data_IF_838803900412
#
_entry.id   IF_838803900412
#
_cell.length_a   1.000
_cell.length_b   1.000
_cell.length_c   1.000
_cell.angle_alpha   90.00
_cell.angle_beta   90.00
_cell.angle_gamma   90.00
#
_symmetry.space_group_name_H-M   'P 1'
#
loop_
_entity.id
_entity.type
_entity.pdbx_description
1 polymer ?
#
# COMPACT_ATOMS: atom_id res chain seq x y z
N UNK A 1 -31.77 5.84 17.45
CA UNK A 1 -30.37 6.08 18.09
C UNK A 1 -29.52 4.95 17.61
N UNK A 2 -29.06 5.39 16.56
CA UNK A 2 -28.39 4.56 15.50
C UNK A 2 -26.95 4.42 16.00
N UNK A 3 -26.70 2.68 16.23
CA UNK A 3 -25.73 2.55 16.38
C UNK A 3 -24.34 2.58 15.39
N UNK A 4 -23.37 3.45 15.90
CA UNK A 4 -22.52 3.54 14.91
C UNK A 4 -21.47 2.18 14.84
N UNK A 5 -21.46 1.28 13.81
CA UNK A 5 -20.46 0.44 13.78
C UNK A 5 -18.56 1.01 14.27
N UNK A 6 -19.09 -0.15 15.62
CA UNK A 6 -17.46 0.01 16.09
C UNK A 6 -16.33 0.05 14.74
N UNK A 7 -15.60 0.70 14.98
CA UNK A 7 -14.19 0.85 13.78
C UNK A 7 -12.95 -0.07 14.62
N UNK A 8 -13.38 -1.15 13.95
CA UNK A 8 -11.86 -2.20 14.13
C UNK A 8 -10.65 -1.78 13.83
N UNK A 9 -10.72 -0.61 13.07
CA UNK A 9 -9.07 -0.39 12.56
C UNK A 9 -8.43 0.64 13.04
N UNK A 10 -8.66 0.94 14.36
CA UNK A 10 -7.70 1.64 15.50
C UNK A 10 -7.10 1.25 16.35
N UNK A 11 -5.53 0.45 16.66
CA UNK A 11 -4.66 0.21 17.45
C UNK A 11 -3.69 -0.29 17.20
N UNK A 12 -3.06 0.59 17.02
CA UNK A 12 -1.52 0.16 17.20
C UNK A 12 -0.52 -0.84 16.85
N UNK A 13 -0.12 -0.95 14.91
CA UNK A 13 0.59 -2.03 14.78
C UNK A 13 2.18 -1.79 15.12
N UNK A 14 2.92 -2.64 16.05
CA UNK A 14 3.99 -2.37 16.36
C UNK A 14 4.66 -3.32 14.98
N UNK A 15 5.28 -2.32 14.55
CA UNK A 15 6.19 -2.69 13.18
C UNK A 15 7.14 -3.78 13.78
N UNK A 16 7.45 -3.89 14.95
CA UNK A 16 8.31 -4.89 15.52
C UNK A 16 8.65 -6.12 15.00
N UNK A 17 6.84 -7.06 14.95
CA UNK A 17 6.34 -8.20 15.14
C UNK A 17 6.16 -8.51 13.42
N UNK A 18 6.45 -8.09 12.59
CA UNK A 18 6.87 -8.63 11.27
C UNK A 18 8.31 -8.00 10.83
N UNK A 19 9.06 -8.36 11.83
CA UNK A 19 10.66 -8.35 11.43
C UNK A 19 10.43 -9.76 10.51
N UNK A 20 10.70 -9.80 9.16
CA UNK A 20 10.53 -10.83 8.42
C UNK A 20 12.73 -11.09 8.79
N UNK A 21 12.63 -12.01 9.78
CA UNK A 21 13.57 -12.55 9.74
C UNK A 21 14.13 -13.54 8.35
N UNK A 22 14.92 -13.05 7.83
CA UNK A 22 15.46 -13.53 6.66
C UNK A 22 16.23 -14.88 6.68
N UNK A 23 15.74 -16.08 7.13
CA UNK A 23 16.12 -17.35 7.67
C UNK A 23 16.21 -18.06 6.44
N UNK A 24 17.56 -17.63 5.89
CA UNK A 24 18.09 -18.78 4.80
C UNK A 24 18.61 -19.88 5.61
N UNK A 25 17.30 -21.04 5.82
CA UNK A 25 17.46 -21.90 5.50
C UNK A 25 17.48 -23.45 4.09
N UNK A 26 18.36 -23.54 3.77
CA UNK A 26 17.82 -24.67 2.86
C UNK A 26 17.83 -26.27 3.69
N UNK A 27 16.10 -25.96 3.05
CA UNK A 27 15.60 -27.62 3.32
C UNK A 27 14.39 -27.70 2.08
N UNK A 28 14.63 -27.98 1.08
CA UNK A 28 13.25 -28.18 0.27
C UNK A 28 12.28 -28.43 1.00
N UNK A 29 10.50 -27.76 0.55
CA UNK A 29 9.67 -28.27 0.99
C UNK A 29 8.81 -28.12 -0.22
N UNK A 30 8.14 -28.79 -0.76
CA UNK A 30 7.17 -28.75 -2.14
C UNK A 30 6.06 -27.83 -1.83
N UNK A 31 5.81 -27.00 -2.68
CA UNK A 31 4.10 -26.52 -3.02
C UNK A 31 4.25 -25.24 -1.57
N UNK A 32 4.74 -24.45 -2.36
CA UNK A 32 3.91 -23.04 -2.03
C UNK A 32 3.62 -22.49 -3.64
N UNK A 33 1.98 -22.95 -3.77
CA UNK A 33 1.33 -22.50 -4.39
C UNK A 33 0.90 -20.81 -4.19
N UNK A 34 1.62 -20.23 -5.09
CA UNK A 34 1.14 -18.61 -4.70
C UNK A 34 -0.08 -18.49 -5.48
N UNK A 35 -1.03 -18.31 -4.07
CA UNK A 35 -2.43 -18.39 -4.46
C UNK A 35 -2.78 -17.11 -5.03
N UNK A 36 -2.44 -16.88 -6.76
CA UNK A 36 -3.04 -16.21 -7.67
C UNK A 36 -4.69 -16.07 -6.76
N UNK A 37 -5.29 -14.41 -6.54
CA UNK A 37 -6.48 -14.18 -6.14
C UNK A 37 -6.64 -13.12 -7.62
N UNK A 38 -7.60 -13.57 -8.36
CA UNK A 38 -8.07 -12.71 -9.05
C UNK A 38 -8.85 -11.57 -8.84
N UNK A 39 -8.52 -10.49 -9.27
CA UNK A 39 -8.91 -9.02 -8.89
C UNK A 39 -11.18 -9.22 -9.01
N UNK A 40 -11.38 -9.97 -10.38
CA UNK A 40 -12.87 -10.29 -10.74
C UNK A 40 -13.71 -11.35 -9.73
N UNK A 41 -12.58 -12.23 -8.77
CA UNK A 41 -13.10 -13.42 -7.99
C UNK A 41 -13.18 -12.73 -7.02
N UNK A 42 -14.89 -12.12 -6.81
CA UNK A 42 -15.06 -11.20 -5.60
C UNK A 42 -15.47 -12.65 -4.79
N UNK A 43 -15.65 -13.68 -4.32
CA UNK A 43 -15.67 -14.73 -3.08
C UNK A 43 -14.62 -15.14 -3.09
N UNK A 44 -13.00 -15.45 -3.84
CA UNK A 44 -11.46 -15.39 -3.56
C UNK A 44 -11.07 -14.41 -2.30
N UNK A 45 -11.42 -13.08 -3.23
CA UNK A 45 -11.41 -11.92 -2.32
C UNK A 45 -11.76 -11.87 -1.02
N UNK A 46 -12.96 -12.34 -0.67
CA UNK A 46 -13.64 -12.05 0.48
C UNK A 46 -12.75 -12.67 1.23
N UNK A 47 -12.61 -14.13 0.95
CA UNK A 47 -12.37 -15.20 1.83
C UNK A 47 -10.68 -14.80 1.52
N UNK A 48 -9.49 -14.42 0.90
CA UNK A 48 -7.91 -13.94 1.32
C UNK A 48 -8.17 -12.67 1.87
N UNK A 49 -9.22 -11.33 1.81
CA UNK A 49 -8.89 -10.24 2.54
C UNK A 49 -9.76 -10.02 3.03
N UNK A 50 -10.84 -10.61 3.23
CA UNK A 50 -12.31 -10.67 4.18
C UNK A 50 -12.69 -8.95 2.89
N UNK A 51 -13.27 -8.42 4.61
CA UNK A 51 -14.66 -6.76 3.78
C UNK A 51 -13.81 -5.97 4.19
N UNK A 52 -13.86 -5.05 3.01
CA UNK A 52 -13.61 -3.68 3.43
C UNK A 52 -14.64 -2.88 4.68
N UNK A 53 -13.76 -2.38 5.14
CA UNK A 53 -15.04 -1.21 6.82
C UNK A 53 -15.12 -0.40 6.13
N UNK A 54 -14.94 0.37 4.96
CA UNK A 54 -15.40 1.45 4.54
C UNK A 54 -16.27 1.16 2.99
N UNK A 55 -16.23 0.57 1.46
CA UNK A 55 -16.51 0.01 0.83
C UNK A 55 -17.67 -1.21 1.29
N UNK A 56 -17.43 -1.90 2.08
CA UNK A 56 -17.94 -3.16 1.94
C UNK A 56 -18.01 -3.79 1.13
N UNK A 57 -17.05 -3.65 0.07
CA UNK A 57 -16.68 -4.73 -0.84
C UNK A 57 -15.42 -5.41 -0.22
N UNK A 58 -15.38 -6.74 -0.94
CA UNK A 58 -13.88 -7.32 -0.85
C UNK A 58 -12.85 -6.36 -0.75
N UNK A 59 -11.52 -7.10 -0.23
CA UNK A 59 -10.13 -6.38 -0.10
C UNK A 59 -9.46 -6.60 -1.37
N UNK A 60 -8.50 -6.03 -1.73
CA UNK A 60 -7.95 -6.40 -2.60
C UNK A 60 -6.50 -6.55 -2.33
N UNK A 61 -5.89 -6.79 -0.99
CA UNK A 61 -4.59 -6.93 -0.33
C UNK A 61 -4.55 -7.00 0.89
N UNK A 62 -4.04 -7.17 1.45
CA UNK A 62 -3.73 -7.48 2.67
C UNK A 62 -4.12 -6.59 3.56
N UNK A 63 -4.88 -6.23 4.73
CA UNK A 63 -4.86 -4.73 4.98
C UNK A 63 -5.52 -3.58 3.99
N UNK A 64 -5.46 -3.99 2.55
CA UNK A 64 -5.37 -2.84 1.75
C UNK A 64 -7.06 -3.27 0.92
N UNK A 65 -7.43 -1.48 0.63
CA UNK A 65 -8.85 -1.52 -0.24
C UNK A 65 -8.16 -0.72 -1.43
N UNK A 66 -7.88 -1.23 -2.80
CA UNK A 66 -7.61 -0.53 -3.57
C UNK A 66 -8.25 0.65 -4.25
N UNK A 67 -9.55 0.28 -4.35
CA UNK A 67 -10.97 1.26 -4.53
C UNK A 67 -10.72 2.70 -3.43
N UNK A 68 -10.76 2.38 -2.22
CA UNK A 68 -11.16 3.53 -1.51
C UNK A 68 -9.69 3.75 -0.97
N UNK A 69 -8.04 3.47 -1.49
CA UNK A 69 -7.18 4.05 -1.48
C UNK A 69 -6.64 5.15 -2.77
N UNK A 70 -7.04 4.24 -3.79
CA UNK A 70 -7.18 5.29 -4.96
C UNK A 70 -7.77 6.34 -5.18
N UNK A 71 -9.35 6.41 -4.39
CA UNK A 71 -10.25 7.29 -4.00
C UNK A 71 -9.28 8.69 -3.19
N UNK A 72 -9.00 7.74 -2.11
CA UNK A 72 -7.99 9.17 -1.35
C UNK A 72 -6.82 9.46 -1.88
N UNK A 73 -6.11 9.12 -2.15
CA UNK A 73 -5.15 9.35 -3.76
C UNK A 73 -5.64 10.35 -4.76
N UNK A 74 -6.28 10.22 -5.19
CA UNK A 74 -6.90 11.09 -6.32
C UNK A 74 -7.36 12.83 -5.68
N UNK A 75 -8.03 12.56 -4.56
CA UNK A 75 -8.37 13.60 -3.68
C UNK A 75 -7.35 14.30 -3.27
N UNK A 76 -5.94 13.42 -3.39
CA UNK A 76 -4.78 14.49 -2.77
C UNK A 76 -4.24 14.72 -4.17
N UNK A 77 -4.04 14.37 -5.15
CA UNK A 77 -2.91 14.64 -6.45
C UNK A 77 -3.05 15.84 -6.94
N UNK A 78 -4.00 16.53 -6.40
CA UNK A 78 -4.02 18.39 -6.21
C UNK A 78 -2.59 18.88 -5.39
N UNK A 79 -1.92 18.39 -4.39
CA UNK A 79 -1.38 18.75 -2.93
C UNK A 79 -0.27 18.50 -3.25
N UNK A 80 0.08 17.90 -3.93
CA UNK A 80 1.49 17.62 -4.47
C UNK A 80 2.06 17.62 -6.02
N UNK A 81 3.27 18.20 -6.10
CA UNK A 81 3.50 17.40 -7.77
C UNK A 81 5.16 17.78 -7.40
N UNK A 82 5.69 16.85 -7.89
CA UNK A 82 7.14 17.20 -8.63
C UNK A 82 7.51 18.13 -9.36
N UNK A 83 6.55 18.53 -10.07
CA UNK A 83 6.90 19.63 -11.44
C UNK A 83 7.09 19.04 -12.40
N UNK A 84 7.53 17.53 -12.78
CA UNK A 84 7.64 16.86 -13.65
C UNK A 84 6.37 16.10 -13.93
N UNK A 85 5.85 16.63 -15.01
CA UNK A 85 4.00 15.60 -15.32
C UNK A 85 4.29 14.23 -15.84
N UNK A 86 5.52 13.71 -16.42
CA UNK A 86 5.83 12.35 -16.64
C UNK A 86 5.94 11.85 -15.19
N UNK A 87 6.85 12.17 -14.44
CA UNK A 87 7.34 11.70 -13.09
C UNK A 87 5.79 11.91 -11.87
N UNK A 88 5.03 12.07 -12.54
CA UNK A 88 3.89 12.87 -11.60
C UNK A 88 2.47 11.82 -12.21
N UNK A 89 2.55 11.75 -13.38
CA UNK A 89 1.71 10.76 -13.95
C UNK A 89 2.23 9.18 -13.77
N UNK A 90 3.16 9.02 -13.84
CA UNK A 90 4.03 7.70 -13.40
C UNK A 90 3.77 7.21 -12.09
N UNK A 91 3.99 8.41 -10.44
CA UNK A 91 3.13 7.92 -9.09
C UNK A 91 1.86 7.74 -9.35
N UNK A 92 1.06 8.63 -9.95
CA UNK A 92 -0.59 8.36 -10.00
C UNK A 92 -0.82 7.38 -10.26
N UNK A 93 -0.56 6.47 -11.93
CA UNK A 93 -0.83 5.61 -12.11
C UNK A 93 0.11 4.45 -10.42
N UNK A 94 0.72 4.45 -10.67
CA UNK A 94 1.61 3.30 -9.61
C UNK A 94 0.73 3.64 -8.08
N UNK A 95 0.29 4.38 -7.51
CA UNK A 95 -1.10 4.89 -6.60
C UNK A 95 -2.64 4.39 -6.69
N UNK A 96 -2.77 4.10 -7.66
CA UNK A 96 -4.40 3.74 -8.64
C UNK A 96 -4.27 2.25 -8.53
N UNK A 97 -3.19 2.03 -8.99
CA UNK A 97 -3.12 0.36 -9.23
C UNK A 97 -2.29 -0.07 -8.05
N UNK A 98 -1.99 0.67 -6.37
CA UNK A 98 -1.67 -0.35 -5.70
C UNK A 98 -2.51 -1.16 -5.10
N UNK A 99 -1.96 -2.53 -4.73
CA UNK A 99 -3.15 -3.45 -4.28
C UNK A 99 -1.95 -3.90 -2.85
N UNK A 100 -1.40 -3.16 -2.53
CA UNK A 100 -0.77 -3.30 -0.91
C UNK A 100 0.22 -2.08 -0.77
N UNK A 101 0.37 -1.19 0.32
CA UNK A 101 1.01 -0.28 0.45
C UNK A 101 2.40 -0.19 0.36
N UNK A 102 3.59 -1.43 0.45
CA UNK A 102 4.84 -1.39 -0.12
C UNK A 102 4.68 -1.70 -2.15
N UNK A 103 3.57 -1.56 -2.95
CA UNK A 103 3.65 -1.22 -4.05
C UNK A 103 3.06 0.06 -4.58
N UNK A 104 2.99 1.09 -3.53
CA UNK A 104 2.33 2.71 -3.28
C UNK A 104 4.04 2.66 -3.87
N UNK A 105 4.02 4.44 -4.72
CA UNK A 105 5.06 4.70 -5.07
C UNK A 105 4.41 6.61 -4.45
N UNK A 106 5.41 7.09 -3.81
CA UNK A 106 5.05 8.40 -2.88
C UNK A 106 6.14 9.44 -3.16
N UNK A 107 5.85 10.54 -3.73
CA UNK A 107 6.64 12.19 -4.13
C UNK A 107 6.94 12.52 -2.23
N UNK A 108 8.35 12.49 -2.52
CA UNK A 108 8.97 13.43 -1.76
C UNK A 108 9.44 14.45 -1.61
N UNK A 109 9.11 15.96 -1.05
CA UNK A 109 9.91 17.16 -1.88
C UNK A 109 10.97 17.14 -1.23
N UNK A 110 12.15 17.58 -1.67
CA UNK A 110 13.65 17.45 -1.63
C UNK A 110 13.48 18.31 -0.28
N UNK A 111 13.00 19.43 0.06
CA UNK A 111 12.80 20.34 0.97
C UNK A 111 12.74 19.63 2.71
N UNK A 112 11.80 18.43 2.24
CA UNK A 112 11.33 17.78 3.46
C UNK A 112 12.41 16.56 4.30
N UNK A 113 13.44 16.15 3.36
CA UNK A 113 14.75 16.15 3.83
C UNK A 113 15.68 16.54 4.62
N UNK A 114 16.18 16.18 6.00
CA UNK A 114 17.16 16.48 6.86
C UNK A 114 18.12 16.32 7.11
N UNK A 115 19.21 16.69 7.48
CA UNK A 115 20.53 16.47 7.64
C UNK A 115 21.17 15.69 6.58
N UNK A 116 21.37 16.31 5.24
CA UNK A 116 21.62 15.99 4.17
C UNK A 116 23.48 16.36 3.91
N UNK A 117 24.26 15.25 4.03
CA UNK A 117 25.54 15.46 3.87
C UNK A 117 26.03 15.22 2.40
N UNK A 118 26.38 16.26 1.62
CA UNK A 118 26.89 16.46 0.17
C UNK A 118 28.60 15.14 0.31
N UNK A 119 28.11 14.55 -0.74
CA UNK A 119 29.19 13.34 -1.04
C UNK A 119 30.11 13.79 -2.22
N UNK A 120 29.77 15.06 -2.74
CA UNK A 120 30.59 15.86 -3.99
C UNK A 120 30.11 16.50 -4.25
N UNK A 121 30.46 17.37 -4.90
CA UNK A 121 30.73 18.99 -5.11
C UNK A 121 31.10 19.43 -6.52
N UNK A 122 30.65 18.94 -7.91
CA UNK A 122 31.65 19.50 -8.50
C UNK A 122 30.91 20.15 -9.95
N UNK A 123 32.28 21.23 -10.18
CA UNK A 123 31.91 22.85 -10.99
C UNK A 123 32.00 22.35 -12.36
#
# INVERSE_FOLDING_TARGET
MEEKPKNLWNDYFDYTKTQEHLTISTSESEDVDEKVVYMEDLEKRKQAYGICGECKEPGTGDYWCQPCNAKRFKDNFKNWTSGNKIIDEFIQQSQLNAVHYKKCLEWIPFEKFQNITYIAEFW
#
